data_IF_384288335410
#
_entry.id   IF_384288335410
#
_cell.length_a   1.000
_cell.length_b   1.000
_cell.length_c   1.000
_cell.angle_alpha   90.00
_cell.angle_beta   90.00
_cell.angle_gamma   90.00
#
_symmetry.space_group_name_H-M   'P 1'
#
loop_
_entity.id
_entity.type
_entity.pdbx_description
1 polymer ?
#
# COMPACT_ATOMS: atom_id res chain seq x y z
N UNK A 1 8.23 -16.87 3.71
CA UNK A 1 8.03 -17.22 4.71
C UNK A 1 7.24 -18.60 4.61
N UNK A 2 7.10 -19.04 5.98
CA UNK A 2 6.03 -20.92 5.97
C UNK A 2 5.06 -20.75 5.80
N UNK A 3 4.34 -19.57 5.52
CA UNK A 3 3.23 -19.21 5.17
C UNK A 3 2.55 -18.72 3.76
N UNK A 4 3.91 -18.34 2.82
CA UNK A 4 4.02 -17.78 1.31
C UNK A 4 4.55 -16.84 1.34
N UNK A 5 4.86 -16.59 -0.44
CA UNK A 5 5.79 -16.05 -0.79
C UNK A 5 5.73 -14.33 -0.77
N UNK A 6 6.56 -13.50 -0.50
CA UNK A 6 6.87 -12.21 -0.19
C UNK A 6 7.29 -11.68 -1.82
N UNK A 7 6.89 -10.40 -1.94
CA UNK A 7 6.94 -9.50 -3.55
C UNK A 7 8.41 -9.64 -4.09
N UNK A 8 9.24 -9.64 -3.61
CA UNK A 8 10.45 -9.95 -4.63
C UNK A 8 10.67 -11.63 -4.48
N UNK A 9 10.38 -12.56 -3.85
CA UNK A 9 10.50 -14.09 -4.23
C UNK A 9 10.21 -14.29 -5.90
N UNK A 10 10.45 -15.86 -6.52
CA UNK A 10 9.99 -15.97 -7.25
C UNK A 10 8.47 -16.22 -7.73
N UNK A 11 8.28 -15.72 -8.84
CA UNK A 11 6.60 -15.26 -9.22
C UNK A 11 5.49 -16.43 -8.82
N UNK A 12 5.77 -17.69 -9.12
CA UNK A 12 5.19 -19.05 -9.09
C UNK A 12 5.60 -19.55 -7.60
N UNK A 13 6.14 -18.86 -6.92
CA UNK A 13 5.83 -19.18 -5.18
C UNK A 13 4.82 -19.06 -4.65
N UNK A 14 4.28 -19.59 -4.02
CA UNK A 14 2.43 -18.69 -3.04
C UNK A 14 2.41 -19.57 -2.01
N UNK A 15 1.29 -19.14 -1.40
CA UNK A 15 0.70 -19.48 -0.54
C UNK A 15 0.99 -21.32 -0.02
N UNK A 16 1.34 -22.22 1.09
CA UNK A 16 1.66 -23.06 1.21
C UNK A 16 0.45 -23.50 2.11
N UNK A 17 0.78 -25.31 2.41
CA UNK A 17 -0.89 -25.74 3.20
C UNK A 17 -1.00 -25.12 4.55
N UNK A 18 0.30 -24.87 5.38
CA UNK A 18 0.21 -23.81 6.50
C UNK A 18 -0.60 -22.46 6.29
N UNK A 19 -0.02 -21.93 5.29
CA UNK A 19 -0.48 -20.58 5.39
C UNK A 19 -2.21 -20.47 4.69
N UNK A 20 -2.59 -21.67 3.88
CA UNK A 20 -3.89 -21.73 3.99
C UNK A 20 -4.65 -22.07 4.75
N UNK A 21 -4.30 -22.90 6.28
CA UNK A 21 -4.75 -23.10 7.81
C UNK A 21 -4.38 -21.55 8.35
N UNK A 22 -3.51 -21.15 8.18
CA UNK A 22 -3.49 -19.39 8.77
C UNK A 22 -4.47 -19.03 8.34
N UNK A 23 -5.05 -18.38 6.95
CA UNK A 23 -6.08 -17.70 5.88
C UNK A 23 -6.92 -18.21 6.85
N UNK A 24 -7.91 -19.93 6.94
CA UNK A 24 -8.39 -20.18 7.64
C UNK A 24 -8.66 -19.76 8.92
N UNK A 25 -7.39 -19.61 9.68
CA UNK A 25 -7.62 -19.53 11.54
C UNK A 25 -7.75 -18.23 11.11
N UNK A 26 -7.46 -16.94 10.35
CA UNK A 26 -7.50 -15.90 10.46
C UNK A 26 -8.98 -15.29 10.35
N UNK A 27 -10.07 -16.07 9.26
CA UNK A 27 -11.15 -15.98 8.87
C UNK A 27 -12.07 -16.38 10.33
N UNK A 28 -11.92 -17.52 10.71
CA UNK A 28 -12.55 -17.67 12.25
C UNK A 28 -12.19 -17.11 13.31
N UNK A 29 -11.05 -16.22 13.71
CA UNK A 29 -11.28 -15.37 14.75
C UNK A 29 -11.48 -14.24 14.79
N UNK A 30 -11.34 -13.83 13.14
CA UNK A 30 -12.05 -12.11 13.07
C UNK A 30 -10.06 -11.24 12.67
N UNK A 31 -9.24 -11.78 12.31
CA UNK A 31 -8.29 -11.06 11.71
C UNK A 31 -8.16 -10.86 10.48
N UNK A 32 -7.58 -9.46 10.25
CA UNK A 32 -7.57 -9.20 8.63
C UNK A 32 -6.44 -10.01 8.46
N UNK A 33 -6.31 -10.06 6.91
CA UNK A 33 -5.41 -10.70 5.90
C UNK A 33 -4.81 -9.88 5.04
N UNK A 34 -3.59 -9.35 5.46
CA UNK A 34 -3.05 -7.76 4.73
C UNK A 34 -2.36 -8.78 3.51
N UNK A 35 -2.25 -8.32 2.69
CA UNK A 35 -1.62 -8.58 1.30
C UNK A 35 -0.40 -8.28 0.38
N UNK A 36 -0.32 -6.77 1.25
CA UNK A 36 0.50 -5.64 0.67
C UNK A 36 1.86 -6.03 0.38
N UNK A 37 2.63 -6.95 1.12
CA UNK A 37 3.69 -7.34 0.50
C UNK A 37 3.74 -8.71 -0.09
N UNK A 38 2.60 -9.63 -0.40
CA UNK A 38 3.12 -10.81 -1.08
C UNK A 38 3.34 -10.34 -2.40
N UNK A 39 3.46 -11.53 -3.17
CA UNK A 39 3.63 -11.36 -4.94
C UNK A 39 2.54 -11.86 -5.29
N UNK A 40 2.26 -11.81 -6.44
CA UNK A 40 0.84 -12.04 -7.29
C UNK A 40 0.70 -13.19 -6.94
N UNK A 41 1.02 -14.18 -7.18
CA UNK A 41 0.75 -15.50 -6.50
C UNK A 41 -0.09 -16.13 -5.47
N UNK A 42 0.38 -15.60 -4.44
CA UNK A 42 0.61 -15.47 -2.99
C UNK A 42 -1.15 -14.68 -3.26
N UNK A 43 -0.85 -13.28 -3.26
CA UNK A 43 -1.77 -12.38 -3.67
C UNK A 43 -3.41 -13.33 -3.60
N UNK A 44 -2.96 -13.58 -5.39
CA UNK A 44 -4.34 -14.75 -5.75
C UNK A 44 -4.31 -15.83 -4.88
N UNK A 45 -3.78 -16.61 -4.31
CA UNK A 45 -4.13 -17.45 -3.57
C UNK A 45 -4.86 -17.42 -2.48
N UNK A 46 -4.47 -16.54 -1.38
CA UNK A 46 -4.69 -15.80 -0.48
C UNK A 46 -6.32 -15.28 -0.44
N UNK A 47 -6.71 -14.22 -1.44
CA UNK A 47 -8.14 -13.67 -2.11
C UNK A 47 -9.17 -15.26 -2.48
N UNK A 48 -8.70 -15.80 -2.40
CA UNK A 48 -9.40 -17.11 -3.35
C UNK A 48 -9.51 -17.81 -2.14
N UNK A 49 -8.80 -18.12 -1.08
CA UNK A 49 -8.91 -18.78 -0.01
C UNK A 49 -9.85 -18.15 1.23
N UNK A 50 -9.66 -16.95 1.19
CA UNK A 50 -10.35 -16.01 2.40
C UNK A 50 -11.90 -16.57 1.92
N UNK A 51 -12.49 -16.75 3.15
CA UNK A 51 -14.00 -16.16 3.44
C UNK A 51 -14.51 -14.98 3.39
N UNK A 52 -13.64 -14.14 4.03
CA UNK A 52 -13.79 -12.23 4.40
C UNK A 52 -13.22 -11.69 3.58
N UNK A 53 -13.61 -10.86 3.22
CA UNK A 53 -12.73 -9.00 2.93
C UNK A 53 -11.02 -9.47 3.02
N UNK A 54 -10.63 -8.91 2.23
CA UNK A 54 -8.96 -8.85 2.74
C UNK A 54 -8.41 -7.80 2.34
N UNK A 55 -7.40 -7.27 3.09
CA UNK A 55 -6.70 -5.38 2.50
C UNK A 55 -5.45 -5.92 1.78
N UNK A 56 -4.96 -4.75 1.09
CA UNK A 56 -3.60 -4.19 1.03
C UNK A 56 -3.42 -2.80 1.79
N UNK A 57 -3.00 -3.06 3.08
CA UNK A 57 -2.96 -1.76 4.23
C UNK A 57 -2.23 -0.75 3.39
N UNK A 58 -1.37 -0.86 2.41
CA UNK A 58 -0.43 -0.01 1.53
C UNK A 58 0.32 -0.62 0.52
N UNK A 59 0.26 0.14 -0.41
CA UNK A 59 1.25 0.33 -1.78
C UNK A 59 0.79 1.28 -3.00
N UNK A 60 1.37 1.10 -4.09
CA UNK A 60 0.71 2.06 -5.06
C UNK A 60 0.68 0.98 -6.05
N UNK A 61 0.61 1.93 -7.46
CA UNK A 61 -0.28 1.43 -8.94
C UNK A 61 0.97 1.14 -9.69
N UNK A 62 0.95 -0.28 -10.39
CA UNK A 62 2.01 -0.38 -11.37
C UNK A 62 2.06 0.24 -12.60
N UNK A 63 0.78 0.83 -12.95
CA UNK A 63 0.11 1.61 -14.01
C UNK A 63 0.90 2.35 -14.19
N UNK A 64 0.86 3.42 -12.86
CA UNK A 64 1.28 5.14 -13.06
C UNK A 64 2.74 4.96 -12.64
N UNK A 65 3.51 3.87 -11.88
CA UNK A 65 4.93 4.11 -11.58
C UNK A 65 5.22 2.26 -11.54
N UNK A 66 5.91 1.59 -12.50
CA UNK A 66 6.20 0.51 -12.28
C UNK A 66 7.48 -0.14 -11.05
N UNK A 67 6.38 -0.88 -10.49
CA UNK A 67 7.83 -1.03 -9.36
C UNK A 67 7.02 -2.26 -8.50
N UNK A 68 7.95 -2.69 -8.02
CA UNK A 68 7.96 -4.57 -7.71
C UNK A 68 7.12 -3.72 -6.41
N UNK A 69 6.57 -3.36 -5.23
CA UNK A 69 5.68 -2.63 -4.46
C UNK A 69 4.71 -2.20 -5.07
N UNK A 70 4.11 -2.04 -5.94
CA UNK A 70 3.07 -1.43 -7.00
C UNK A 70 2.30 -2.57 -7.25
N UNK A 71 0.75 -2.23 -7.16
CA UNK A 71 0.21 -3.33 -7.71
C UNK A 71 -0.55 -2.98 -9.03
N UNK A 72 -0.95 -4.29 -9.72
CA UNK A 72 -1.14 -4.43 -10.49
C UNK A 72 -3.20 -3.89 -10.77
N UNK A 73 -3.49 -3.28 -12.02
CA UNK A 73 -5.12 -3.46 -11.88
C UNK A 73 -5.37 -4.69 -11.62
N UNK A 74 -5.03 -5.66 -12.32
CA UNK A 74 -5.70 -7.22 -12.14
C UNK A 74 -5.86 -7.17 -10.63
N UNK A 75 -5.13 -7.52 -9.55
CA UNK A 75 -5.13 -7.49 -8.13
C UNK A 75 -5.74 -6.21 -7.19
N UNK A 76 -5.81 -5.30 -8.38
CA UNK A 76 -6.67 -4.37 -7.67
C UNK A 76 -8.31 -4.44 -7.70
N UNK A 77 -8.52 -4.98 -9.23
CA UNK A 77 -9.49 -5.39 -9.50
C UNK A 77 -10.43 -6.49 -8.31
N UNK A 78 -9.08 -7.29 -8.78
CA UNK A 78 -9.51 -8.50 -7.65
C UNK A 78 -9.96 -8.18 -6.35
N UNK A 79 -8.90 -7.61 -5.41
CA UNK A 79 -9.16 -7.07 -4.15
C UNK A 79 -10.57 -6.20 -4.12
N UNK A 80 -11.02 -5.16 -4.78
CA UNK A 80 -12.06 -4.83 -4.47
C UNK A 80 -13.59 -5.75 -5.15
N UNK A 81 -13.85 -6.55 -6.47
CA UNK A 81 -14.78 -7.58 -6.15
C UNK A 81 -14.57 -8.24 -4.97
N UNK A 82 -13.40 -8.72 -4.19
CA UNK A 82 -13.57 -9.48 -2.79
C UNK A 82 -14.15 -8.62 -1.91
N UNK A 83 -14.58 -7.42 -1.90
CA UNK A 83 -14.87 -6.55 -1.10
C UNK A 83 -13.90 -5.71 0.06
N UNK A 84 -12.14 -6.05 -0.46
CA UNK A 84 -11.54 -5.59 0.05
C UNK A 84 -11.19 -4.02 -0.20
N UNK A 85 -10.10 -3.12 1.06
CA UNK A 85 -9.46 -1.74 0.61
C UNK A 85 -8.41 -1.78 0.14
N UNK A 86 -7.80 -1.16 -0.69
CA UNK A 86 -6.24 -0.66 -0.75
C UNK A 86 -5.69 0.76 -0.58
N UNK A 87 -4.98 0.98 0.73
CA UNK A 87 -4.18 1.71 1.14
C UNK A 87 -3.02 2.49 0.45
N UNK A 88 -3.32 3.75 -0.58
CA UNK A 88 -1.77 4.55 -0.75
C UNK A 88 -1.33 5.05 0.04
N UNK A 89 0.03 4.41 -0.04
CA UNK A 89 1.33 4.60 0.88
C UNK A 89 2.10 6.26 0.41
N UNK A 90 3.01 6.77 1.44
CA UNK A 90 3.27 7.85 1.32
C UNK A 90 5.31 7.65 1.11
N UNK A 91 5.40 6.11 -0.01
CA UNK A 91 6.69 6.35 -0.42
C UNK A 91 7.25 6.53 -1.21
N UNK A 92 8.84 6.35 -1.23
CA UNK A 92 9.33 6.70 -3.05
C UNK A 92 9.19 5.97 -4.26
N UNK A 93 8.35 5.40 -3.85
CA UNK A 93 8.49 4.34 -5.13
C UNK A 93 7.14 4.22 -5.86
N UNK A 94 6.29 5.56 -5.43
CA UNK A 94 5.01 6.76 -6.74
C UNK A 94 5.82 7.15 -7.73
N UNK A 95 7.28 6.98 -7.87
CA UNK A 95 7.56 7.96 -9.01
C UNK A 95 9.01 7.22 -9.46
N UNK A 96 9.60 7.49 -10.21
CA UNK A 96 10.78 6.90 -11.03
C UNK A 96 11.82 7.93 -10.30
N UNK A 97 12.97 7.03 -9.33
CA UNK A 97 14.17 7.67 -8.73
C UNK A 97 14.62 8.10 -10.20
N UNK A 98 15.67 9.84 -9.52
CA UNK A 98 16.47 9.66 -8.28
C UNK A 98 14.90 11.08 -7.22
N UNK A 99 14.02 11.14 -8.49
CA UNK A 99 13.11 12.31 -7.57
C UNK A 99 12.03 12.01 -6.83
N UNK A 100 12.03 13.20 -5.64
CA UNK A 100 11.34 12.85 -4.45
C UNK A 100 10.20 12.44 -5.03
N UNK A 101 9.10 11.97 -4.81
CA UNK A 101 6.97 12.22 -5.08
C UNK A 101 6.77 13.44 -4.18
N UNK A 102 6.03 13.86 -4.90
CA UNK A 102 5.41 15.06 -4.63
C UNK A 102 3.56 14.52 -4.45
N UNK A 103 3.02 15.70 -3.99
CA UNK A 103 1.44 15.31 -3.73
C UNK A 103 0.94 14.97 -4.89
N UNK A 104 1.38 15.61 -6.47
CA UNK A 104 0.72 15.52 -7.69
C UNK A 104 1.37 13.89 -8.06
N UNK A 105 2.27 13.15 -7.39
CA UNK A 105 2.11 11.89 -7.94
C UNK A 105 1.57 10.66 -7.42
N UNK A 106 1.71 11.19 -5.83
CA UNK A 106 0.81 10.65 -4.05
C UNK A 106 -0.95 10.56 -4.98
N UNK A 107 -1.31 11.92 -6.02
CA UNK A 107 -2.68 12.13 -6.10
C UNK A 107 -2.86 11.22 -7.13
N UNK A 108 -2.04 10.96 -8.11
CA UNK A 108 -1.90 9.93 -9.66
C UNK A 108 -2.38 8.90 -9.27
N UNK A 109 -1.34 8.07 -8.00
CA UNK A 109 -1.94 6.95 -7.79
C UNK A 109 -3.14 7.03 -7.08
N UNK A 110 -3.66 7.76 -6.12
CA UNK A 110 -5.17 7.87 -5.51
C UNK A 110 -5.95 7.88 -6.92
N UNK A 111 -5.76 8.66 -7.55
CA UNK A 111 -7.11 8.57 -8.96
C UNK A 111 -7.21 7.39 -9.72
N UNK A 112 -6.03 7.10 -9.83
CA UNK A 112 -6.03 5.64 -10.62
C UNK A 112 -6.67 4.84 -10.26
N UNK A 113 -6.03 4.45 -8.75
CA UNK A 113 -7.09 3.23 -7.43
C UNK A 113 -8.15 3.76 -7.57
N UNK A 114 -9.24 5.07 -7.65
CA UNK A 114 -10.58 5.46 -7.50
C UNK A 114 -10.96 4.49 -8.68
N UNK A 115 -10.33 5.33 -9.75
CA UNK A 115 -10.58 5.08 -11.49
C UNK A 115 -11.17 3.12 -11.42
N UNK A 116 -10.43 2.78 -10.83
CA UNK A 116 -9.31 0.73 -11.38
C UNK A 116 -10.88 0.16 -10.35
N UNK A 117 -10.62 0.50 -8.70
CA UNK A 117 -11.28 0.05 -7.72
C UNK A 117 -12.68 0.41 -7.45
N UNK A 118 -13.04 1.65 -7.55
CA UNK A 118 -14.65 2.46 -7.32
C UNK A 118 -13.79 3.13 -5.64
N UNK A 119 -15.23 3.90 -5.55
CA UNK A 119 -14.75 4.86 -4.29
C UNK A 119 -14.81 3.83 -2.95
N UNK A 120 -15.06 2.65 -3.28
CA UNK A 120 -15.48 1.92 -1.31
C UNK A 120 -14.68 1.00 -1.36
N UNK A 121 -13.07 0.93 -2.34
CA UNK A 121 -12.32 0.12 -2.15
C UNK A 121 -10.87 0.80 -1.78
N UNK A 122 -11.07 2.21 -1.60
CA UNK A 122 -9.50 2.64 -1.46
C UNK A 122 -9.45 3.76 -0.50
N UNK A 123 -8.22 3.91 0.43
CA UNK A 123 -8.33 4.47 1.46
C UNK A 123 -6.18 5.08 1.83
N UNK A 124 -6.21 5.58 2.58
CA UNK A 124 -4.66 6.15 3.30
C UNK A 124 -4.25 4.99 3.98
N UNK A 125 -2.77 4.91 3.44
CA UNK A 125 -2.02 3.41 4.18
C UNK A 125 -0.34 3.71 3.78
N UNK A 126 -0.20 4.81 4.64
CA UNK A 126 0.68 6.17 4.46
C UNK A 126 2.32 5.26 4.41
N UNK A 127 2.11 4.19 5.65
CA UNK A 127 3.63 3.26 5.67
C UNK A 127 4.61 4.05 6.14
N UNK A 128 4.66 5.25 7.15
CA UNK A 128 5.25 6.05 7.54
C UNK A 128 4.30 6.58 8.90
N UNK A 129 5.43 7.00 10.08
CA UNK A 129 4.81 7.79 11.20
C UNK A 129 4.13 8.73 11.21
N UNK A 130 3.62 9.49 12.28
CA UNK A 130 2.27 9.82 12.22
C UNK A 130 3.15 11.47 11.82
N UNK A 131 4.25 11.90 12.40
CA UNK A 131 4.69 13.07 12.56
C UNK A 131 5.35 13.58 11.32
N UNK A 132 5.63 14.68 11.05
CA UNK A 132 6.84 15.04 10.01
C UNK A 132 8.42 13.77 10.08
N UNK A 133 8.74 13.55 8.87
CA UNK A 133 10.22 12.71 8.97
C UNK A 133 11.18 13.54 9.45
N UNK A 134 12.10 13.91 9.63
CA UNK A 134 13.42 14.32 9.70
C UNK A 134 14.71 14.38 8.55
N UNK A 135 13.96 15.03 7.93
CA UNK A 135 14.67 15.47 6.39
C UNK A 135 16.28 16.49 6.38
N UNK A 136 16.52 16.91 7.62
CA UNK A 136 17.39 17.25 8.00
C UNK A 136 18.81 16.78 7.38
N UNK A 137 20.09 17.71 7.43
CA UNK A 137 21.47 17.28 7.02
C UNK A 137 21.92 15.71 7.65
N UNK A 138 21.70 15.81 8.84
CA UNK A 138 21.76 15.16 9.62
C UNK A 138 21.17 13.48 9.24
N UNK A 139 20.23 13.81 9.43
CA UNK A 139 19.10 12.38 9.18
C UNK A 139 19.82 12.01 8.10
N UNK A 140 19.85 12.67 7.23
CA UNK A 140 20.09 12.31 5.41
C UNK A 140 21.05 11.24 5.32
N UNK A 141 21.95 12.03 6.27
CA UNK A 141 23.41 11.91 5.64
C UNK A 141 23.50 9.77 6.65
N UNK A 142 22.78 9.74 7.93
CA UNK A 142 22.06 8.60 8.70
C UNK A 142 21.20 7.56 7.95
N UNK A 143 20.25 8.24 7.30
CA UNK A 143 19.47 7.55 5.75
C UNK A 143 20.62 6.88 4.67
N UNK A 144 21.62 7.55 3.92
CA UNK A 144 22.26 7.18 3.10
C UNK A 144 23.53 5.93 3.72
N UNK A 145 23.76 6.17 5.30
CA UNK A 145 24.23 5.01 5.68
C UNK A 145 23.71 3.85 5.61
N UNK A 146 22.69 3.58 6.22
CA UNK A 146 21.29 2.69 6.32
C UNK A 146 21.15 2.16 5.09
N UNK A 147 20.93 2.93 4.33
CA UNK A 147 21.03 2.18 2.86
C UNK A 147 22.11 1.63 2.17
N UNK A 148 23.63 2.62 2.15
CA UNK A 148 24.48 1.42 2.06
C UNK A 148 24.48 0.16 2.46
N UNK A 149 24.24 0.18 3.79
CA UNK A 149 24.47 -1.23 4.56
C UNK A 149 23.13 -2.22 4.01
N UNK A 150 21.99 -1.49 3.69
CA UNK A 150 21.00 -2.60 3.44
C UNK A 150 21.31 -2.91 1.89
N UNK A 151 22.17 -2.42 0.48
CA UNK A 151 22.26 -2.44 -0.29
C UNK A 151 23.66 -3.38 -0.39
N UNK A 152 24.19 -3.12 0.74
CA UNK A 152 25.67 -4.39 0.60
C UNK A 152 25.74 -5.77 1.38
N UNK A 153 23.97 -5.95 1.86
CA UNK A 153 23.50 -7.21 2.15
C UNK A 153 22.44 -7.58 0.99
N UNK A 154 22.31 -7.05 0.44
CA UNK A 154 21.73 -7.20 -1.01
C UNK A 154 19.92 -7.81 -0.46
N UNK A 155 19.29 -6.87 0.90
CA UNK A 155 18.17 -6.95 1.29
C UNK A 155 17.56 -5.26 1.06
N UNK A 156 17.92 -4.69 0.42
CA UNK A 156 17.22 -3.17 -0.45
C UNK A 156 16.60 -3.77 -1.36
N UNK A 157 15.16 -3.33 -1.49
CA UNK A 157 14.39 -2.90 -3.03
C UNK A 157 14.99 -2.25 -3.71
N UNK A 158 14.52 -2.58 -5.05
CA UNK A 158 14.58 -1.48 -6.31
C UNK A 158 14.41 -0.19 -5.93
N UNK A 159 14.74 0.78 -6.12
CA UNK A 159 14.83 2.26 -5.88
C UNK A 159 14.66 2.12 -4.80
N UNK A 160 15.07 1.80 -3.87
CA UNK A 160 15.32 2.03 -2.18
C UNK A 160 16.69 3.03 -2.09
N UNK A 161 16.17 4.46 -2.53
CA UNK A 161 17.07 5.47 -2.34
C UNK A 161 16.99 6.69 -1.88
N UNK A 162 15.61 6.95 -1.22
CA UNK A 162 15.18 8.04 -1.30
C UNK A 162 14.83 7.85 0.16
N UNK A 163 14.59 9.03 0.77
CA UNK A 163 13.91 9.26 1.96
C UNK A 163 12.73 9.07 2.04
N UNK A 164 11.81 8.13 3.07
CA UNK A 164 10.48 7.72 3.21
C UNK A 164 9.47 9.15 3.75
N UNK A 165 9.14 10.28 2.29
CA UNK A 165 8.34 10.54 2.50
C UNK A 165 7.78 11.42 1.60
N UNK A 166 6.75 11.71 0.99
CA UNK A 166 6.41 12.51 -0.02
C UNK A 166 6.11 14.37 0.32
N UNK A 167 7.02 15.06 -0.45
CA UNK A 167 7.02 16.35 -0.33
C UNK A 167 5.13 16.90 -0.60
N UNK A 168 4.80 17.85 0.78
CA UNK A 168 3.61 18.02 0.66
C UNK A 168 2.53 17.22 1.94
N UNK A 169 3.12 16.42 2.20
CA UNK A 169 2.36 15.02 2.50
C UNK A 169 3.20 14.89 4.15
N UNK A 170 4.58 14.91 4.19
CA UNK A 170 5.55 15.05 5.30
C UNK A 170 5.41 16.16 6.29
N UNK A 171 4.18 15.80 7.03
CA UNK A 171 3.19 16.52 8.38
C UNK A 171 2.28 15.75 9.12
N UNK A 172 1.69 16.31 10.29
CA UNK A 172 0.82 15.63 10.82
C UNK A 172 -0.68 15.49 10.27
N UNK A 173 -1.10 16.97 9.50
CA UNK A 173 -2.12 16.83 8.90
C UNK A 173 -2.26 16.61 7.41
N UNK A 174 -1.50 15.23 6.80
CA UNK A 174 -1.19 15.11 6.13
C UNK A 174 -2.78 14.16 5.24
N UNK A 175 -4.06 13.80 5.82
CA UNK A 175 -5.04 13.31 5.56
C UNK A 175 -5.72 14.61 5.12
N UNK A 176 -5.86 16.06 6.08
CA UNK A 176 -6.73 16.91 5.83
C UNK A 176 -6.35 17.23 4.34
N UNK A 177 -4.68 17.47 3.95
CA UNK A 177 -4.75 17.94 2.53
C UNK A 177 -4.69 17.11 1.68
N UNK A 178 -4.61 15.53 1.43
CA UNK A 178 -5.21 14.60 0.52
C UNK A 178 -6.76 14.31 0.59
N UNK A 179 -7.44 15.17 1.55
CA UNK A 179 -9.10 15.24 1.08
C UNK A 179 -9.17 16.72 0.70
N UNK A 180 -8.28 17.67 0.81
CA UNK A 180 -8.47 18.78 0.27
C UNK A 180 -7.68 18.79 -1.42
N UNK A 181 -7.09 17.21 -1.74
CA UNK A 181 -6.46 17.45 -2.96
C UNK A 181 -7.84 16.67 -3.38
N UNK A 182 -8.37 15.96 -2.91
CA UNK A 182 -9.50 15.36 -3.55
C UNK A 182 -10.67 15.99 -4.02
N UNK A 183 -10.79 17.21 -3.11
CA UNK A 183 -12.13 18.19 -3.43
C UNK A 183 -11.76 19.31 -4.27
N UNK A 184 -10.54 19.53 -4.42
CA UNK A 184 -9.56 20.12 -5.75
C UNK A 184 -9.98 19.81 -6.98
N UNK A 185 -10.42 18.16 -6.72
CA UNK A 185 -10.30 17.73 -8.05
C UNK A 185 -11.50 17.12 -8.37
N UNK A 186 -12.54 17.63 -7.68
CA UNK A 186 -13.98 17.92 -8.17
C UNK A 186 -14.75 16.27 -7.35
N UNK A 187 -13.47 15.64 -6.66
CA UNK A 187 -14.65 14.77 -5.82
C UNK A 187 -15.54 14.80 -4.97
N UNK A 188 -16.56 14.41 -5.06
CA UNK A 188 -17.69 15.11 -3.91
C UNK A 188 -17.35 14.64 -2.34
N UNK A 189 -17.28 15.19 -1.58
CA UNK A 189 -17.12 15.13 0.03
C UNK A 189 -17.06 13.78 0.42
N UNK A 190 -17.91 12.54 0.24
CA UNK A 190 -18.62 11.60 0.50
C UNK A 190 -17.17 10.57 0.47
N UNK A 191 -16.67 10.78 -1.17
CA UNK A 191 -15.32 10.22 -1.49
C UNK A 191 -14.10 10.63 -0.90
N UNK A 192 -14.16 11.77 -0.38
CA UNK A 192 -12.77 12.39 0.99
C UNK A 192 -12.65 11.46 2.15
N UNK A 193 -14.33 11.42 2.58
CA UNK A 193 -14.70 10.36 3.74
C UNK A 193 -14.36 8.94 4.14
N UNK A 194 -14.64 8.61 2.40
CA UNK A 194 -14.58 6.97 2.61
C UNK A 194 -12.70 6.93 2.40
N UNK A 195 -12.07 7.86 1.37
CA UNK A 195 -10.32 7.64 1.66
C UNK A 195 -10.25 8.02 3.01
N UNK A 196 -10.56 9.09 3.51
CA UNK A 196 -10.02 9.02 5.09
C UNK A 196 -9.97 7.98 6.23
N UNK A 197 -10.95 6.95 5.99
CA UNK A 197 -10.97 5.82 6.75
C UNK A 197 -12.61 5.21 6.68
N UNK A 198 -13.44 5.60 6.16
CA UNK A 198 -14.74 4.66 6.29
C UNK A 198 -14.53 3.77 5.57
N UNK A 199 -13.96 3.43 4.16
CA UNK A 199 -13.67 1.81 3.87
C UNK A 199 -12.93 1.21 4.61
N UNK A 200 -11.74 1.65 5.56
CA UNK A 200 -11.48 0.48 6.17
C UNK A 200 -12.08 0.09 7.28
N UNK A 201 -13.08 1.33 7.79
CA UNK A 201 -13.86 0.85 9.09
C UNK A 201 -15.20 -0.30 8.71
N UNK A 202 -15.15 0.28 7.11
CA UNK A 202 -16.13 -1.28 6.74
C UNK A 202 -15.70 -2.23 6.91
N UNK A 203 -14.68 -2.37 5.50
CA UNK A 203 -13.92 -3.83 5.65
C UNK A 203 -13.49 -4.45 6.91
N UNK A 204 -13.06 -3.54 8.03
CA UNK A 204 -12.87 -4.30 9.60
C UNK A 204 -13.97 -5.09 9.96
N UNK A 205 -15.09 -4.00 9.51
CA UNK A 205 -16.41 -4.43 10.71
C UNK A 205 -17.26 -6.01 9.80
N UNK A 206 -16.32 -5.92 8.66
CA UNK A 206 -17.03 -7.18 8.12
C UNK A 206 -16.32 -8.11 8.43
N UNK A 207 -14.66 -8.36 8.50
CA UNK A 207 -13.73 -9.16 8.80
C UNK A 207 -14.36 -9.74 10.56
N UNK A 208 -13.95 -8.64 11.62
CA UNK A 208 -14.34 -8.93 13.17
C UNK A 208 -15.46 -9.37 13.27
#
# INVERSE_FOLDING_TARGET
>A
SPFGAGVLAPADATLTDLGRQAVAKMNQVGVALDLSHANPATTAAAMAASTKPVIMSHGGCDAVHPHPRNKSDDQLRALAAKGGVFGIYDLPYLTPSPRQPTLDDYMAHMTHALGVMGEDHVGIGSDTSFGAMDHSPQSQAAFDEMERQRHAAGVAAPEEDRMTYVEGLNQADRALVIADALLKRRYPARVAEKVLGANFVRVFGEIW
#
